data_IF_777784556415
#
_entry.id   IF_777784556415
#
_cell.length_a   1.000
_cell.length_b   1.000
_cell.length_c   1.000
_cell.angle_alpha   90.00
_cell.angle_beta   90.00
_cell.angle_gamma   90.00
#
_symmetry.space_group_name_H-M   'P 1'
#
loop_
_entity.id
_entity.type
_entity.pdbx_description
1 polymer ?
#
# COMPACT_ATOMS: atom_id res chain seq x y z
N UNK A 1 -3.18 0.53 7.14
CA UNK A 1 -1.93 0.45 5.97
C UNK A 1 -1.42 -0.74 6.88
N UNK A 2 -1.07 -1.74 6.18
CA UNK A 2 -0.14 -2.98 6.34
C UNK A 2 0.64 -3.40 5.33
N UNK A 3 1.84 -3.88 5.33
CA UNK A 3 2.74 -4.51 5.03
C UNK A 3 2.38 -5.59 4.69
N UNK A 4 2.03 -5.79 2.86
CA UNK A 4 2.41 -7.09 1.97
C UNK A 4 2.82 -7.66 1.56
N UNK A 5 3.42 -8.91 1.85
CA UNK A 5 4.23 -9.80 2.18
C UNK A 5 4.02 -10.14 0.33
N UNK A 6 5.26 -9.22 -0.61
CA UNK A 6 5.13 -9.35 -2.34
C UNK A 6 5.21 -11.35 -2.79
N UNK A 7 6.16 -11.93 -1.50
CA UNK A 7 5.98 -13.28 -2.35
C UNK A 7 4.90 -13.91 -2.19
N UNK A 8 3.91 -13.88 -1.41
CA UNK A 8 2.72 -14.01 -1.38
C UNK A 8 1.72 -13.93 -3.15
N UNK A 9 2.59 -12.53 -3.86
CA UNK A 9 1.90 -12.08 -4.70
C UNK A 9 2.59 -13.03 -6.13
N UNK A 10 3.85 -13.08 -5.83
CA UNK A 10 4.43 -13.42 -7.10
C UNK A 10 4.07 -14.90 -7.24
N UNK A 11 3.82 -16.07 -6.00
CA UNK A 11 3.56 -16.88 -6.38
C UNK A 11 2.06 -17.18 -6.92
N UNK A 12 1.44 -16.57 -6.87
CA UNK A 12 -0.25 -16.63 -7.13
C UNK A 12 -0.26 -16.60 -8.92
N UNK A 13 -0.70 -18.22 -8.63
CA UNK A 13 -1.17 -19.04 -10.23
C UNK A 13 -1.44 -18.00 -11.45
N UNK A 14 -0.85 -17.74 -12.56
CA UNK A 14 -0.79 -16.97 -13.65
C UNK A 14 -0.43 -15.36 -13.32
N UNK A 15 0.29 -14.70 -12.44
CA UNK A 15 1.18 -14.44 -12.09
C UNK A 15 2.14 -13.58 -13.15
N UNK A 16 3.49 -15.01 -13.25
CA UNK A 16 4.52 -14.75 -13.99
C UNK A 16 4.48 -14.50 -15.77
N UNK A 17 2.97 -15.09 -16.15
CA UNK A 17 2.34 -14.93 -17.38
C UNK A 17 2.24 -13.31 -17.69
N UNK A 18 1.31 -13.09 -16.83
CA UNK A 18 0.79 -11.44 -17.02
C UNK A 18 2.18 -10.35 -16.76
N UNK A 19 3.13 -11.24 -15.46
CA UNK A 19 4.39 -10.49 -15.47
C UNK A 19 4.95 -10.07 -16.68
N UNK A 20 5.36 -11.21 -17.71
CA UNK A 20 6.41 -11.12 -18.63
C UNK A 20 5.56 -10.03 -20.05
N UNK A 21 3.89 -10.25 -19.93
CA UNK A 21 3.22 -9.81 -20.69
C UNK A 21 3.67 -8.21 -20.52
N UNK A 22 3.37 -8.24 -18.72
CA UNK A 22 3.51 -6.36 -18.46
C UNK A 22 4.98 -5.73 -18.88
N UNK A 23 6.05 -6.83 -18.61
CA UNK A 23 7.26 -6.35 -19.28
C UNK A 23 7.53 -6.26 -20.63
N UNK A 24 6.86 -6.86 -21.49
CA UNK A 24 7.00 -6.90 -23.45
C UNK A 24 6.47 -5.57 -23.16
N UNK A 25 5.32 -5.11 -22.81
CA UNK A 25 4.69 -4.10 -23.00
C UNK A 25 5.53 -2.67 -22.88
N UNK A 26 5.75 -3.06 -21.29
CA UNK A 26 7.01 -1.64 -20.90
C UNK A 26 8.18 -1.31 -21.63
N UNK A 27 8.72 -2.75 -22.25
CA UNK A 27 9.91 -2.30 -23.34
C UNK A 27 9.19 -2.04 -24.92
N UNK A 28 7.94 -2.36 -25.22
CA UNK A 28 7.42 -1.28 -26.54
C UNK A 28 7.66 -0.02 -25.95
N UNK A 29 6.94 0.36 -24.95
CA UNK A 29 6.82 1.63 -24.45
C UNK A 29 7.96 2.36 -24.28
N UNK A 30 8.90 1.91 -24.02
CA UNK A 30 10.55 2.26 -23.39
C UNK A 30 11.21 2.73 -24.87
N UNK A 31 11.26 1.46 -26.22
CA UNK A 31 11.48 1.66 -27.35
C UNK A 31 10.61 2.95 -28.25
N UNK A 32 9.21 2.85 -28.24
CA UNK A 32 9.15 3.59 -28.50
C UNK A 32 9.24 5.35 -28.42
N UNK A 33 9.39 6.08 -27.15
CA UNK A 33 9.96 6.90 -26.43
C UNK A 33 11.38 7.24 -26.99
N UNK A 34 11.91 6.00 -26.52
CA UNK A 34 13.38 6.47 -27.49
C UNK A 34 13.49 6.80 -28.77
N UNK A 35 12.60 6.68 -29.35
CA UNK A 35 12.31 7.07 -31.22
C UNK A 35 11.84 8.13 -30.88
N UNK A 36 11.61 8.76 -30.02
CA UNK A 36 10.87 10.13 -29.63
C UNK A 36 9.68 10.36 -29.31
N UNK A 37 8.51 9.63 -29.65
CA UNK A 37 7.28 9.32 -29.19
C UNK A 37 7.05 9.65 -27.59
N UNK A 38 6.13 10.60 -27.99
CA UNK A 38 5.30 10.41 -26.38
C UNK A 38 5.11 9.42 -25.79
N UNK A 39 4.84 8.99 -24.29
CA UNK A 39 4.54 7.78 -23.43
C UNK A 39 2.66 7.77 -23.94
N UNK A 40 2.33 6.93 -24.71
CA UNK A 40 1.04 6.53 -25.11
C UNK A 40 0.60 5.18 -24.29
N UNK A 41 -0.51 5.08 -23.72
CA UNK A 41 -1.59 4.31 -22.92
C UNK A 41 -2.80 4.13 -23.21
N UNK A 42 -2.87 4.74 -24.37
CA UNK A 42 -4.76 4.44 -25.06
C UNK A 42 -4.62 2.43 -25.36
N UNK A 43 -5.21 1.92 -24.69
CA UNK A 43 -5.65 0.64 -24.72
C UNK A 43 -4.93 -0.29 -23.61
N UNK A 44 -3.60 -0.10 -23.31
CA UNK A 44 -2.92 -0.78 -22.36
C UNK A 44 -3.25 -0.67 -20.98
N UNK A 45 -4.14 0.05 -20.42
CA UNK A 45 -4.99 0.08 -19.00
C UNK A 45 -5.52 -0.96 -18.68
N UNK A 46 -5.85 -2.00 -19.89
CA UNK A 46 -6.15 -3.73 -19.77
C UNK A 46 -5.47 -4.16 -18.77
N UNK A 47 -3.89 -4.01 -18.99
CA UNK A 47 -2.87 -4.60 -18.07
C UNK A 47 -2.51 -4.42 -17.02
N UNK A 48 -2.93 -3.23 -16.18
CA UNK A 48 -2.81 -3.22 -14.87
C UNK A 48 -3.92 -3.46 -14.48
N UNK A 49 -5.39 -2.90 -15.10
CA UNK A 49 -6.65 -3.49 -14.77
C UNK A 49 -6.79 -5.28 -14.35
N UNK A 50 -6.08 -5.82 -14.90
CA UNK A 50 -5.91 -7.43 -14.98
C UNK A 50 -5.25 -7.75 -13.83
N UNK A 51 -3.80 -7.02 -13.49
CA UNK A 51 -3.39 -7.12 -12.41
C UNK A 51 -4.41 -7.13 -11.32
N UNK A 52 -4.96 -5.79 -11.23
CA UNK A 52 -5.93 -5.57 -10.26
C UNK A 52 -6.68 -6.59 -9.98
N UNK A 53 -7.70 -6.96 -10.82
CA UNK A 53 -9.06 -7.60 -11.00
C UNK A 53 -8.37 -9.34 -10.42
N UNK A 54 -7.50 -9.83 -11.15
CA UNK A 54 -7.26 -11.35 -10.82
C UNK A 54 -6.19 -11.63 -10.04
N UNK A 55 -5.49 -10.44 -9.35
CA UNK A 55 -4.64 -10.86 -8.48
C UNK A 55 -4.66 -9.83 -7.03
N UNK A 56 -4.68 -8.85 -7.15
CA UNK A 56 -4.46 -7.67 -6.10
C UNK A 56 -6.04 -7.75 -5.33
N UNK A 57 -6.94 -7.90 -5.60
CA UNK A 57 -8.10 -8.20 -5.15
C UNK A 57 -8.23 -9.21 -3.93
N UNK A 58 -7.92 -10.40 -4.61
CA UNK A 58 -7.79 -11.68 -3.37
C UNK A 58 -6.52 -11.43 -2.71
N UNK A 59 -4.94 -10.67 -3.14
CA UNK A 59 -3.97 -10.62 -2.42
C UNK A 59 -4.03 -9.64 -1.34
N UNK A 60 -5.05 -8.62 -1.65
CA UNK A 60 -5.26 -7.92 -0.54
C UNK A 60 -6.54 -8.45 0.29
N UNK A 61 -6.83 -9.34 0.31
CA UNK A 61 -8.33 -9.33 0.84
C UNK A 61 -9.80 -8.82 0.71
N UNK A 62 -9.39 -8.09 -0.48
CA UNK A 62 -10.59 -7.16 -0.94
C UNK A 62 -10.44 -5.76 -0.26
N UNK A 63 -9.03 -5.34 0.09
CA UNK A 63 -9.18 -4.11 1.14
C UNK A 63 -7.65 -3.07 0.31
N UNK A 64 -8.04 -2.02 0.71
CA UNK A 64 -7.48 -1.03 -0.02
C UNK A 64 -5.89 -0.53 0.57
N UNK A 65 -4.98 -1.21 0.03
CA UNK A 65 -3.88 -0.83 0.67
C UNK A 65 -2.96 0.29 1.66
N UNK A 66 -3.62 1.19 1.34
CA UNK A 66 -3.64 2.47 1.80
C UNK A 66 -4.67 2.37 3.12
N UNK A 67 -5.61 2.54 3.10
CA UNK A 67 -6.51 2.73 4.50
C UNK A 67 -7.11 1.52 4.83
N UNK A 68 -6.93 0.17 4.50
CA UNK A 68 -7.58 -0.84 4.85
C UNK A 68 -9.32 -1.01 4.66
N UNK A 69 -9.56 0.16 3.87
CA UNK A 69 -11.29 0.28 4.10
C UNK A 69 -11.69 -1.20 2.99
N UNK A 70 -12.45 -1.59 3.32
CA UNK A 70 -13.02 -2.72 1.82
C UNK A 70 -13.74 -1.77 0.68
N UNK A 71 -12.83 -2.33 -0.30
CA UNK A 71 -13.21 -2.04 -1.51
C UNK A 71 -14.23 -2.84 -2.64
N UNK A 72 -14.83 -4.35 -1.86
CA UNK A 72 -15.54 -5.23 -2.49
C UNK A 72 -17.34 -4.38 -2.30
N UNK A 73 -18.03 -5.42 -2.69
CA UNK A 73 -19.84 -4.90 -2.41
C UNK A 73 -19.90 -3.79 -2.79
N UNK A 74 -19.70 -2.80 -3.81
CA UNK A 74 -20.22 -1.46 -4.27
C UNK A 74 -19.38 -0.39 -3.91
N UNK A 75 -18.26 -0.70 -3.18
CA UNK A 75 -17.03 -0.05 -3.16
C UNK A 75 -16.61 0.71 -4.33
N UNK A 76 -16.19 1.34 -4.88
CA UNK A 76 -14.95 1.75 -6.20
C UNK A 76 -13.62 1.19 -5.97
N UNK A 77 -12.58 0.81 -6.21
CA UNK A 77 -11.20 0.55 -6.19
C UNK A 77 -10.69 1.35 -7.76
N UNK A 78 -9.57 1.43 -7.27
CA UNK A 78 -8.87 1.55 -8.72
C UNK A 78 -7.59 1.15 -8.58
N UNK A 79 -6.90 0.54 -10.01
CA UNK A 79 -5.59 0.51 -10.03
C UNK A 79 -4.92 1.77 -9.99
N UNK A 80 -4.03 2.15 -8.70
CA UNK A 80 -2.79 3.01 -8.62
C UNK A 80 -2.06 2.84 -8.92
N UNK A 81 -1.05 3.99 -9.29
CA UNK A 81 0.32 4.36 -9.34
C UNK A 81 0.88 4.41 -8.24
N UNK A 82 1.49 3.78 -7.14
CA UNK A 82 2.40 4.75 -6.73
C UNK A 82 3.33 5.91 -6.96
N UNK A 83 4.24 5.67 -7.81
CA UNK A 83 4.57 6.62 -8.36
C UNK A 83 3.92 7.00 -9.72
N UNK A 84 3.25 8.37 -9.82
CA UNK A 84 2.29 8.74 -10.89
C UNK A 84 2.86 8.96 -12.48
N UNK A 85 2.22 8.04 -13.27
CA UNK A 85 2.23 7.66 -14.37
C UNK A 85 2.50 9.21 -15.43
N UNK A 86 1.49 9.83 -15.48
CA UNK A 86 1.48 11.26 -16.11
C UNK A 86 2.22 12.30 -15.64
N UNK A 87 2.18 13.01 -14.21
CA UNK A 87 2.46 13.63 -13.97
C UNK A 87 2.58 13.85 -12.52
N UNK A 88 3.33 15.07 -11.85
CA UNK A 88 3.63 15.32 -10.30
C UNK A 88 3.08 16.09 -9.74
N UNK A 89 2.33 16.28 -9.00
CA UNK A 89 1.88 17.54 -8.39
C UNK A 89 2.95 18.48 -8.12
N UNK A 90 3.77 18.26 -7.44
CA UNK A 90 5.12 18.63 -6.75
C UNK A 90 6.45 19.65 -7.90
N UNK A 91 6.01 18.74 -9.19
CA UNK A 91 6.63 19.10 -9.96
C UNK A 91 5.81 18.80 -11.38
N UNK A 92 5.61 20.08 -12.14
CA UNK A 92 4.92 20.25 -12.75
C UNK A 92 5.06 20.19 -14.47
N UNK A 93 6.94 19.79 -14.24
CA UNK A 93 7.40 19.77 -15.56
C UNK A 93 7.86 17.93 -15.62
N UNK A 94 7.80 17.34 -14.68
CA UNK A 94 8.12 16.15 -14.55
C UNK A 94 7.16 14.64 -15.67
N UNK A 95 7.52 14.20 -16.40
CA UNK A 95 6.66 13.44 -17.44
C UNK A 95 6.01 12.74 -17.02
N UNK A 96 5.74 12.12 -15.43
CA UNK A 96 5.45 11.12 -14.69
C UNK A 96 6.28 10.10 -15.13
N UNK A 97 6.50 8.91 -13.96
CA UNK A 97 6.74 7.42 -14.20
C UNK A 97 6.52 6.60 -14.83
N UNK A 98 6.33 6.73 -16.54
CA UNK A 98 5.59 6.69 -17.30
C UNK A 98 5.92 5.15 -17.45
N UNK A 99 7.47 5.32 -16.95
CA UNK A 99 8.62 3.49 -17.40
C UNK A 99 8.12 2.75 -16.13
N UNK A 100 7.19 3.06 -15.23
CA UNK A 100 6.51 1.95 -14.10
C UNK A 100 5.73 1.65 -13.93
N UNK A 101 4.61 2.44 -15.25
CA UNK A 101 3.41 1.93 -15.66
C UNK A 101 2.83 0.45 -15.16
N UNK A 102 3.53 -0.01 -15.71
CA UNK A 102 3.59 -1.73 -15.92
C UNK A 102 4.31 -2.46 -14.86
N UNK A 103 4.78 -1.80 -14.14
CA UNK A 103 5.64 -2.70 -12.63
C UNK A 103 4.62 -2.93 -11.37
N UNK A 104 5.08 -4.30 -11.32
CA UNK A 104 3.61 -4.85 -9.98
C UNK A 104 3.78 -3.78 -8.83
N UNK A 105 5.55 -3.89 -8.45
CA UNK A 105 5.27 -2.58 -7.35
C UNK A 105 4.76 -1.24 -7.24
N UNK A 106 4.64 -0.34 -8.68
CA UNK A 106 4.19 0.57 -8.91
C UNK A 106 2.85 0.27 -8.66
N UNK A 107 1.72 -0.75 -8.52
CA UNK A 107 0.57 -0.74 -8.96
C UNK A 107 -0.07 -1.77 -7.86
N UNK A 108 -1.04 -0.62 -7.35
CA UNK A 108 -1.85 -0.76 -5.67
C UNK A 108 -3.52 -0.53 -5.96
N UNK A 109 -3.78 -1.87 -5.61
CA UNK A 109 -5.23 -1.91 -5.37
C UNK A 109 -5.40 -0.08 -3.79
N UNK A 110 -6.61 0.09 -4.36
CA UNK A 110 -6.82 1.54 -3.84
C UNK A 110 -7.94 1.93 -3.85
N UNK A 111 -8.87 2.49 -2.52
CA UNK A 111 -10.18 2.82 -2.59
C UNK A 111 -10.22 4.31 -3.45
N UNK A 112 -11.40 4.67 -4.18
CA UNK A 112 -11.36 5.72 -4.83
C UNK A 112 -11.05 7.18 -3.67
N UNK A 113 -10.98 7.27 -2.44
CA UNK A 113 -10.84 8.00 -1.41
C UNK A 113 -9.76 8.36 -1.29
N UNK A 114 -8.53 7.07 -1.65
CA UNK A 114 -7.46 7.33 -0.69
C UNK A 114 -6.88 7.41 -2.40
N UNK A 115 -7.14 7.50 -3.62
CA UNK A 115 -6.16 7.47 -4.68
C UNK A 115 -6.63 8.83 -5.43
N UNK A 116 -8.78 9.13 -5.55
CA UNK A 116 -8.85 10.49 -6.14
C UNK A 116 -8.61 11.83 -5.32
N UNK A 117 -8.59 12.85 -6.15
CA UNK A 117 -8.24 14.57 -5.14
C UNK A 117 -9.87 14.14 -4.53
N UNK A 118 -9.87 14.32 -2.93
CA UNK A 118 -8.56 15.14 -2.51
C UNK A 118 -7.23 14.31 -2.17
N UNK A 119 -7.51 12.97 -2.38
CA UNK A 119 -6.67 11.54 -1.46
C UNK A 119 -5.49 11.81 -2.58
N UNK A 120 -4.42 11.39 -2.61
CA UNK A 120 -3.03 11.65 -3.62
C UNK A 120 -3.16 11.42 -4.77
N UNK A 121 -4.09 11.17 -5.71
CA UNK A 121 -3.95 11.46 -7.46
C UNK A 121 -2.33 11.74 -7.41
N UNK A 122 -1.85 12.81 -8.21
CA UNK A 122 -0.41 12.74 -8.85
C UNK A 122 0.69 13.64 -7.70
N UNK A 123 0.29 13.46 -6.46
CA UNK A 123 0.98 13.49 -5.26
C UNK A 123 1.88 12.51 -4.90
N UNK A 124 3.06 12.97 -5.07
CA UNK A 124 4.33 12.03 -5.14
C UNK A 124 5.64 13.16 -4.32
N UNK A 125 5.43 13.25 -3.28
CA UNK A 125 6.70 14.33 -2.66
C UNK A 125 7.75 13.38 -2.20
N UNK A 126 9.12 13.98 -2.41
CA UNK A 126 10.02 13.26 -2.10
C UNK A 126 10.81 13.95 -0.96
N UNK A 127 11.59 13.85 -0.21
CA UNK A 127 13.16 14.75 0.76
C UNK A 127 14.19 14.10 -0.07
N UNK A 128 14.31 13.83 -0.96
CA UNK A 128 15.91 13.58 -1.57
C UNK A 128 15.63 14.85 -2.80
N UNK A 129 16.72 15.78 -3.01
CA UNK A 129 17.20 16.89 -3.87
C UNK A 129 17.02 16.77 -5.29
N UNK A 130 16.85 15.57 -5.95
CA UNK A 130 16.60 15.32 -7.40
C UNK A 130 15.75 14.16 -7.43
N UNK A 131 14.53 14.21 -8.43
CA UNK A 131 13.77 13.27 -8.53
C UNK A 131 14.49 13.21 -9.83
N UNK A 132 14.11 11.63 -10.31
CA UNK A 132 14.48 11.18 -10.99
C UNK A 132 13.06 11.28 -12.17
N UNK A 133 13.65 11.39 -13.27
CA UNK A 133 12.91 11.81 -14.48
C UNK A 133 12.60 10.78 -15.69
N UNK A 134 13.53 9.91 -15.99
CA UNK A 134 13.78 9.23 -17.06
C UNK A 134 13.86 7.54 -16.19
N UNK A 135 14.01 6.51 -17.02
CA UNK A 135 14.32 5.49 -16.77
C UNK A 135 15.51 4.80 -16.62
N UNK A 136 16.24 3.86 -15.48
CA UNK A 136 17.55 3.93 -15.46
C UNK A 136 18.15 3.49 -17.02
N UNK A 137 19.58 3.32 -16.83
CA UNK A 137 20.19 2.57 -18.58
C UNK A 137 19.95 1.25 -17.96
N UNK A 138 20.19 0.90 -16.24
CA UNK A 138 20.18 -0.23 -16.18
C UNK A 138 18.88 -0.91 -15.83
N UNK A 139 18.25 -1.70 -16.35
CA UNK A 139 17.02 -2.48 -16.18
C UNK A 139 16.94 -3.41 -14.74
N UNK A 140 18.18 -3.52 -14.28
CA UNK A 140 17.91 -4.55 -12.52
C UNK A 140 18.39 -3.64 -11.59
N UNK A 141 18.60 -1.81 -11.74
CA UNK A 141 19.43 -1.09 -10.90
C UNK A 141 18.10 -0.05 -10.34
N UNK A 142 17.19 0.17 -11.38
CA UNK A 142 15.90 0.99 -11.29
C UNK A 142 15.29 1.33 -9.72
N UNK A 143 15.07 0.14 -8.92
CA UNK A 143 14.78 0.25 -7.70
C UNK A 143 15.89 1.23 -6.84
N UNK A 144 17.00 0.96 -6.92
CA UNK A 144 18.11 2.25 -6.35
C UNK A 144 18.26 3.29 -6.62
N UNK A 145 17.89 3.51 -7.57
CA UNK A 145 18.14 5.11 -8.23
C UNK A 145 17.14 5.88 -7.55
N UNK A 146 15.66 4.99 -7.74
CA UNK A 146 14.53 5.54 -7.18
C UNK A 146 14.45 5.45 -5.10
N UNK A 147 15.54 4.85 -5.04
CA UNK A 147 15.53 5.33 -3.57
C UNK A 147 15.85 6.38 -3.32
N UNK A 148 16.76 7.36 -4.35
CA UNK A 148 17.84 8.48 -3.78
C UNK A 148 16.39 9.29 -3.36
N UNK A 149 15.36 9.54 -4.02
CA UNK A 149 14.50 10.83 -3.97
C UNK A 149 14.03 10.17 -2.74
N UNK A 150 14.38 9.43 -1.65
CA UNK A 150 13.75 9.42 -0.40
C UNK A 150 12.33 9.65 -0.57
N UNK A 151 11.30 9.04 -1.21
CA UNK A 151 9.76 9.06 -1.02
C UNK A 151 8.99 9.22 0.33
N UNK A 152 8.02 10.26 0.69
CA UNK A 152 7.42 10.62 1.71
C UNK A 152 6.11 9.94 1.78
N UNK A 153 5.79 8.73 0.85
CA UNK A 153 4.66 8.20 0.94
C UNK A 153 5.36 6.87 1.26
N UNK A 154 4.27 6.24 2.20
CA UNK A 154 4.99 4.66 2.39
C UNK A 154 4.39 3.61 1.59
N UNK A 155 5.14 3.04 1.16
CA UNK A 155 5.04 1.85 -0.34
C UNK A 155 4.19 0.64 0.74
N UNK A 156 3.32 -0.14 0.00
CA UNK A 156 2.45 -0.86 1.06
C UNK A 156 3.10 -2.45 0.79
N UNK A 157 4.14 -2.45 -0.35
CA UNK A 157 4.93 -3.73 -0.32
C UNK A 157 5.91 -3.60 0.53
N UNK A 158 7.36 -2.33 1.14
CA UNK A 158 8.07 -2.24 1.41
C UNK A 158 8.34 -2.19 2.37
N UNK A 159 7.88 -0.95 2.81
CA UNK A 159 7.86 -0.31 3.61
C UNK A 159 6.60 -0.42 5.14
N UNK A 160 7.24 -0.53 6.75
CA UNK A 160 6.81 -1.21 7.72
C UNK A 160 6.01 -0.28 8.65
N UNK A 161 4.52 -0.36 8.44
CA UNK A 161 3.75 0.94 8.67
C UNK A 161 4.08 1.40 10.24
N UNK A 162 4.25 0.09 10.94
CA UNK A 162 4.33 0.27 12.48
C UNK A 162 5.63 0.97 13.30
N UNK A 163 6.47 1.22 11.80
CA UNK A 163 7.75 2.37 12.09
C UNK A 163 7.42 3.74 12.07
N UNK A 164 6.61 3.56 11.16
CA UNK A 164 5.87 4.86 10.87
C UNK A 164 5.07 5.70 11.47
N UNK A 165 3.43 4.78 11.99
CA UNK A 165 2.47 5.33 12.63
C UNK A 165 2.34 4.66 13.98
N UNK A 166 1.47 5.57 14.55
CA UNK A 166 0.71 5.28 16.11
C UNK A 166 -0.40 5.26 15.83
N UNK A 167 -1.20 4.62 16.78
CA UNK A 167 -2.58 5.04 16.87
C UNK A 167 -2.90 5.56 18.02
N UNK A 168 -3.77 6.28 18.37
CA UNK A 168 -4.17 7.01 19.51
C UNK A 168 -5.84 6.71 19.65
N UNK A 169 -6.02 7.49 20.51
CA UNK A 169 -7.81 7.08 20.98
C UNK A 169 -8.56 7.56 19.96
N UNK A 170 -9.91 6.81 19.90
CA UNK A 170 -10.55 6.72 18.76
C UNK A 170 -10.15 6.58 17.64
N UNK A 171 -9.06 5.66 17.33
CA UNK A 171 -8.72 5.08 16.07
C UNK A 171 -7.78 6.19 15.01
N UNK A 172 -7.65 7.39 15.81
CA UNK A 172 -6.83 8.06 15.26
C UNK A 172 -4.78 8.13 14.73
N UNK A 173 -4.91 8.20 13.87
CA UNK A 173 -3.35 7.65 13.42
C UNK A 173 -2.55 8.41 13.53
N UNK A 174 -1.30 8.43 14.28
CA UNK A 174 -0.28 9.68 14.29
C UNK A 174 0.73 9.25 13.61
N UNK A 175 1.51 10.57 12.56
CA UNK A 175 2.85 9.94 11.64
C UNK A 175 3.97 9.83 13.24
N UNK A 176 4.78 8.74 13.13
CA UNK A 176 6.14 8.94 13.96
C UNK A 176 7.28 9.60 13.27
N UNK A 177 7.21 9.58 11.91
CA UNK A 177 7.93 9.91 10.12
C UNK A 177 7.45 10.92 9.90
N UNK A 178 8.00 11.12 8.85
CA UNK A 178 7.72 12.68 8.05
C UNK A 178 7.24 11.47 7.10
N UNK A 179 7.16 10.78 6.45
CA UNK A 179 6.92 9.51 5.49
C UNK A 179 5.40 9.22 6.34
N UNK A 180 5.19 8.96 7.76
CA UNK A 180 3.90 8.77 7.93
C UNK A 180 3.31 9.87 8.07
N UNK A 181 3.65 10.84 8.47
CA UNK A 181 2.74 11.92 8.56
C UNK A 181 2.19 12.36 6.99
N UNK A 182 3.07 12.69 6.31
CA UNK A 182 2.67 12.93 4.55
C UNK A 182 1.81 11.84 4.04
N UNK A 183 2.10 10.14 4.33
CA UNK A 183 1.29 9.20 3.92
C UNK A 183 -0.23 9.53 4.53
N UNK A 184 -0.64 10.23 6.35
CA UNK A 184 -1.72 9.95 7.11
C UNK A 184 -2.72 11.13 5.79
N UNK A 185 -1.84 12.08 5.46
CA UNK A 185 -2.63 13.82 5.68
C UNK A 185 -2.69 13.23 3.64
N UNK A 186 -1.80 12.96 2.74
CA UNK A 186 -2.05 12.79 1.52
C UNK A 186 -3.10 11.76 0.98
N UNK A 187 -2.94 10.60 1.65
CA UNK A 187 -3.71 9.65 1.45
C UNK A 187 -5.52 9.66 2.53
N UNK A 188 -5.34 10.77 3.15
CA UNK A 188 -6.41 11.11 4.04
C UNK A 188 -6.83 9.57 5.12
N UNK A 189 -5.64 9.32 5.84
CA UNK A 189 -5.95 8.20 6.35
C UNK A 189 -6.81 8.80 7.83
N UNK A 190 -7.14 9.73 8.24
CA UNK A 190 -7.96 9.95 9.36
C UNK A 190 -9.51 10.57 8.92
N UNK A 191 -9.57 10.52 7.97
CA UNK A 191 -11.36 10.19 7.71
C UNK A 191 -11.99 9.77 8.68
N UNK A 192 -13.37 10.66 9.45
CA UNK A 192 -13.61 9.77 10.76
C UNK A 192 -14.53 8.83 10.04
N UNK A 193 -14.76 8.25 8.99
CA UNK A 193 -15.08 6.75 8.78
C UNK A 193 -14.60 5.53 9.25
N UNK A 194 -13.02 5.83 8.83
CA UNK A 194 -11.76 4.83 8.93
C UNK A 194 -11.71 4.97 10.78
N UNK A 195 -11.72 5.91 11.14
CA UNK A 195 -11.30 6.46 12.99
C UNK A 195 -12.18 5.34 13.59
N UNK A 196 -13.77 5.54 13.13
CA UNK A 196 -14.78 5.19 13.91
C UNK A 196 -14.19 3.31 13.53
N UNK A 197 -14.01 2.91 12.67
CA UNK A 197 -14.11 1.46 11.93
C UNK A 197 -12.87 1.13 12.60
N UNK A 198 -11.42 1.67 12.68
CA UNK A 198 -10.56 1.16 13.48
C UNK A 198 -10.63 0.89 15.18
N UNK A 199 -11.63 1.96 15.40
CA UNK A 199 -12.50 1.83 17.08
C UNK A 199 -13.18 0.74 17.20
N UNK A 200 -14.06 0.71 16.63
CA UNK A 200 -14.63 -0.85 16.61
C UNK A 200 -13.95 -1.96 16.85
N UNK A 201 -13.22 -1.83 15.91
CA UNK A 201 -12.33 -2.95 15.50
C UNK A 201 -11.18 -3.28 16.43
N UNK A 202 -11.10 -2.26 17.11
CA UNK A 202 -10.05 -2.47 18.40
C UNK A 202 -11.11 -3.10 19.92
N UNK A 203 -12.31 -2.19 19.65
CA UNK A 203 -13.37 -2.78 20.93
C UNK A 203 -13.70 -4.47 20.43
N UNK A 204 -13.62 -4.74 19.13
CA UNK A 204 -13.90 -6.05 18.99
C UNK A 204 -12.59 -7.01 19.74
N UNK A 205 -11.38 -6.31 19.65
CA UNK A 205 -10.49 -7.54 20.12
C UNK A 205 -10.26 -7.55 21.68
N UNK A 206 -11.09 -6.76 22.41
CA UNK A 206 -11.22 -6.55 23.90
C UNK A 206 -11.81 -8.03 24.27
N UNK A 207 -13.20 -7.81 23.14
CA UNK A 207 -14.24 -8.91 23.42
C UNK A 207 -13.40 -10.23 22.66
N UNK A 208 -13.06 -10.60 21.69
CA UNK A 208 -12.15 -12.23 21.29
C UNK A 208 -11.36 -12.35 22.30
N UNK A 209 -10.37 -11.74 22.82
CA UNK A 209 -9.25 -11.83 24.16
C UNK A 209 -10.29 -12.56 25.33
N UNK A 210 -10.90 -11.60 25.46
CA UNK A 210 -12.27 -12.07 27.05
C UNK A 210 -12.29 -13.70 26.66
N UNK A 211 -13.18 -13.43 25.05
CA UNK A 211 -13.66 -14.97 25.07
C UNK A 211 -12.32 -16.11 25.13
N UNK A 212 -11.48 -15.88 23.94
CA UNK A 212 -10.59 -16.94 24.66
C UNK A 212 -10.05 -16.92 25.94
N UNK A 213 -9.69 -15.90 26.98
CA UNK A 213 -9.55 -16.42 27.94
C UNK A 213 -10.56 -17.10 29.01
N UNK A 214 -12.16 -16.81 28.96
CA UNK A 214 -13.16 -18.08 29.42
C UNK A 214 -13.36 -19.23 28.62
N UNK A 215 -12.50 -19.60 27.49
CA UNK A 215 -13.06 -20.99 27.17
C UNK A 215 -11.03 -21.51 27.11
N UNK A 216 -10.31 -21.26 28.57
CA UNK A 216 -9.28 -22.02 29.12
C UNK A 216 -8.37 -22.39 27.39
N UNK A 217 -8.11 -21.63 26.54
CA UNK A 217 -7.43 -21.42 25.62
C UNK A 217 -6.06 -21.02 25.64
N UNK A 218 -6.08 -19.67 26.81
CA UNK A 218 -4.76 -19.42 27.40
C UNK A 218 -4.52 -19.94 28.85
N UNK A 219 -3.83 -20.92 28.58
CA UNK A 219 -3.29 -21.48 29.87
C UNK A 219 -2.48 -20.62 30.88
N UNK A 220 -1.27 -20.02 29.82
CA UNK A 220 -0.05 -19.42 30.46
C UNK A 220 -0.46 -17.82 29.97
N UNK A 221 0.69 -17.03 30.54
CA UNK A 221 0.41 -15.65 30.44
C UNK A 221 0.86 -14.79 29.36
N UNK A 222 1.02 -15.91 28.22
CA UNK A 222 1.26 -15.58 26.72
C UNK A 222 0.56 -16.71 25.66
N UNK A 223 -0.13 -15.42 25.64
CA UNK A 223 -0.61 -15.65 24.24
C UNK A 223 0.02 -15.97 22.76
N UNK A 224 0.34 -16.66 22.45
CA UNK A 224 1.40 -17.36 21.13
C UNK A 224 0.92 -16.89 19.66
N UNK A 225 1.33 -16.34 19.17
CA UNK A 225 1.60 -15.82 18.02
C UNK A 225 0.20 -14.56 17.45
N UNK A 226 -0.29 -14.85 16.23
CA UNK A 226 -0.77 -13.45 16.01
C UNK A 226 -2.07 -13.36 16.23
N UNK A 227 -2.86 -12.72 16.74
CA UNK A 227 -4.21 -12.74 17.45
C UNK A 227 -5.26 -13.06 15.89
N UNK A 228 -4.99 -11.91 14.58
CA UNK A 228 -5.55 -11.10 13.46
C UNK A 228 -4.78 -12.02 12.83
N UNK A 229 -5.78 -12.28 11.43
CA UNK A 229 -4.96 -12.76 10.51
C UNK A 229 -4.72 -11.79 9.26
N UNK A 230 -4.28 -12.16 8.01
CA UNK A 230 -4.04 -11.11 7.17
C UNK A 230 -5.38 -10.40 6.50
N UNK A 231 -6.75 -11.17 6.26
CA UNK A 231 -7.74 -11.21 5.99
C UNK A 231 -8.03 -9.97 7.05
N UNK A 232 -8.15 -10.11 8.25
CA UNK A 232 -8.97 -9.18 9.25
C UNK A 232 -8.66 -7.75 9.09
N UNK A 233 -9.20 -7.20 9.53
CA UNK A 233 -9.19 -5.74 9.06
C UNK A 233 -8.21 -4.82 9.92
N UNK A 234 -7.48 -3.95 9.71
CA UNK A 234 -6.31 -3.63 10.78
C UNK A 234 -5.51 -4.61 11.14
N UNK A 235 -5.74 -6.07 10.79
CA UNK A 235 -4.92 -6.83 11.03
C UNK A 235 -3.57 -6.71 12.25
N UNK A 236 -2.43 -6.30 11.46
CA UNK A 236 -0.93 -5.78 12.00
C UNK A 236 -1.45 -4.95 12.86
N UNK A 237 -1.99 -3.83 12.77
CA UNK A 237 -2.31 -2.82 13.55
C UNK A 237 -3.15 -3.44 15.41
N UNK A 238 -3.87 -3.96 14.76
CA UNK A 238 -4.76 -4.82 16.04
C UNK A 238 -3.44 -5.97 16.69
N UNK A 239 -2.24 -6.52 16.08
CA UNK A 239 -1.38 -7.45 16.28
C UNK A 239 -0.64 -7.05 17.13
N UNK A 240 -0.39 -5.86 16.50
CA UNK A 240 0.84 -4.56 17.46
C UNK A 240 0.76 -4.26 18.53
N UNK A 241 -0.97 -4.10 18.84
CA UNK A 241 -0.84 -3.47 20.57
C UNK A 241 -1.43 -4.68 21.46
N UNK A 242 -1.35 -5.82 21.14
CA UNK A 242 -1.61 -6.75 21.96
C UNK A 242 -0.21 -7.13 22.52
N UNK A 243 0.69 -7.46 21.30
CA UNK A 243 2.18 -7.64 21.88
C UNK A 243 2.58 -6.56 22.93
N UNK A 244 2.39 -5.38 22.64
CA UNK A 244 2.38 -4.13 23.60
C UNK A 244 1.58 -4.27 24.89
N UNK A 245 0.88 -4.34 24.97
CA UNK A 245 -0.06 -4.74 26.32
C UNK A 245 0.23 -6.34 27.40
N UNK A 246 0.86 -7.11 26.47
CA UNK A 246 1.19 -8.10 26.98
C UNK A 246 2.69 -7.98 27.98
N UNK A 247 3.35 -6.98 27.19
CA UNK A 247 4.85 -7.26 27.58
C UNK A 247 4.63 -6.21 28.81
N UNK A 248 3.61 -5.55 29.54
CA UNK A 248 3.73 -4.96 30.46
C UNK A 248 3.07 -5.55 32.05
N UNK A 249 3.55 -6.67 31.88
CA UNK A 249 3.17 -7.99 33.05
C UNK A 249 4.47 -8.55 33.97
N UNK A 250 5.25 -7.60 34.54
CA UNK A 250 5.74 -7.78 36.24
C UNK A 250 5.68 -6.34 36.92
N UNK A 251 4.95 -5.94 38.02
CA UNK A 251 4.89 -5.14 39.12
C UNK A 251 5.35 -6.34 39.87
#
# INVERSE_FOLDING_TARGET
>A
MIRYNSENLLTMPGFAEWNQKAEAERDALLTAVRAGNEPDFKGKERIWQELKNNWLREFCHGKCMYCEGNTQAGAHDDAEHYRPKNAVYEDPTHPGYYWLVFAWQNILLSCIKCNRPPGKSTQFPIAGAVRVSHPSHDSNMWWEELKTEEPLLLHPYFDEPSEHFSVRKHGFLRGRTDQGRATIEICKLNRPQLCAEREREEGQIVSRLIERYYENTITDTIISGPLFSASDRFSFYLNSIVQIRLQFGTL
#
